data_IF_436466173659
#
_entry.id   IF_436466173659
#
_cell.length_a   1.000
_cell.length_b   1.000
_cell.length_c   1.000
_cell.angle_alpha   90.00
_cell.angle_beta   90.00
_cell.angle_gamma   90.00
#
_symmetry.space_group_name_H-M   'P 1'
#
loop_
_entity.id
_entity.type
_entity.pdbx_description
1 polymer ?
#
# COMPACT_ATOMS: atom_id res chain seq x y z
N UNK A 1 -8.24 14.82 21.76
CA UNK A 1 -8.07 13.90 22.59
C UNK A 1 -7.94 11.91 21.07
N UNK A 2 -7.01 12.23 20.96
CA UNK A 2 -6.09 11.29 19.75
C UNK A 2 -6.37 10.08 19.13
N UNK A 3 -7.38 10.05 17.77
CA UNK A 3 -7.07 8.96 17.33
C UNK A 3 -6.37 8.27 16.78
N UNK A 4 -5.57 6.86 17.09
CA UNK A 4 -4.60 6.39 17.61
C UNK A 4 -3.33 5.93 16.32
N UNK A 5 -2.54 6.18 16.34
CA UNK A 5 -1.29 6.02 15.79
C UNK A 5 -0.66 4.73 14.97
N UNK A 6 -2.01 4.17 14.31
CA UNK A 6 -2.25 2.98 13.72
C UNK A 6 -2.41 2.94 12.34
N UNK A 7 -1.28 2.60 11.66
CA UNK A 7 -1.62 2.46 10.12
C UNK A 7 -1.03 1.59 9.98
N UNK A 8 -2.15 1.01 8.62
CA UNK A 8 -2.38 -0.57 8.51
C UNK A 8 -2.07 -0.72 6.13
N UNK A 9 -1.47 -1.82 5.93
CA UNK A 9 -0.57 -1.54 4.62
C UNK A 9 -0.68 -3.03 3.92
N UNK A 10 -0.87 -3.46 2.73
CA UNK A 10 -1.34 -4.23 2.18
C UNK A 10 -0.29 -4.95 0.87
N UNK A 11 0.38 -6.15 0.70
CA UNK A 11 1.02 -6.46 -0.37
C UNK A 11 2.29 -6.30 -0.75
N UNK A 12 3.31 -6.98 -1.14
CA UNK A 12 3.78 -8.45 -1.88
C UNK A 12 4.37 -9.29 -0.98
N UNK A 13 5.03 -10.47 -1.17
CA UNK A 13 5.94 -11.20 0.29
C UNK A 13 6.47 -10.20 0.57
N UNK A 14 6.94 -8.93 0.21
CA UNK A 14 7.87 -8.21 0.84
C UNK A 14 7.25 -7.41 1.56
N UNK A 15 5.61 -7.66 1.89
CA UNK A 15 4.98 -7.13 3.12
C UNK A 15 5.55 -7.43 4.35
N UNK A 16 5.97 -8.39 5.16
CA UNK A 16 6.32 -8.97 6.30
C UNK A 16 7.63 -7.79 6.94
N UNK A 17 8.62 -8.02 6.07
CA UNK A 17 9.92 -7.29 5.94
C UNK A 17 9.37 -5.76 6.01
N UNK A 18 8.29 -4.75 5.25
CA UNK A 18 8.28 -3.86 5.55
C UNK A 18 7.37 -3.43 6.66
N UNK A 19 6.19 -4.61 7.21
CA UNK A 19 6.15 -4.12 8.16
C UNK A 19 7.07 -4.11 9.67
N UNK A 20 7.69 -4.80 9.34
CA UNK A 20 8.76 -4.68 10.20
C UNK A 20 9.39 -3.89 10.71
N UNK A 21 9.84 -3.23 9.56
CA UNK A 21 10.80 -1.55 9.32
C UNK A 21 9.37 -0.67 10.05
N UNK A 22 8.81 -0.52 9.61
CA UNK A 22 7.16 0.11 9.74
C UNK A 22 7.21 0.30 11.45
N UNK A 23 7.53 -1.11 11.83
CA UNK A 23 7.16 -1.11 13.76
C UNK A 23 7.84 -0.20 14.33
N UNK A 24 9.44 -0.31 13.94
CA UNK A 24 10.52 0.08 14.46
C UNK A 24 10.48 1.63 14.47
N UNK A 25 9.23 2.09 13.81
CA UNK A 25 9.19 3.65 13.06
C UNK A 25 7.68 4.00 14.01
N UNK A 26 7.28 2.99 15.12
CA UNK A 26 6.03 2.87 15.74
C UNK A 26 4.97 2.79 15.06
N UNK A 27 4.69 2.67 13.66
CA UNK A 27 3.76 2.09 12.77
C UNK A 27 3.59 0.87 12.67
N UNK A 28 2.04 0.23 13.28
CA UNK A 28 1.43 -0.45 13.39
C UNK A 28 0.87 -1.04 12.32
N UNK A 29 1.62 -2.34 11.30
CA UNK A 29 0.70 -2.37 10.07
C UNK A 29 -0.24 -4.11 10.22
N UNK A 30 -1.21 -4.26 9.50
CA UNK A 30 -2.01 -5.35 9.35
C UNK A 30 -2.12 -5.50 7.75
N UNK A 31 -1.56 -6.69 7.40
CA UNK A 31 -1.29 -7.40 6.26
C UNK A 31 -2.67 -8.24 6.04
N UNK A 32 -3.31 -7.65 5.18
CA UNK A 32 -4.17 -8.48 4.05
C UNK A 32 -4.01 -9.46 3.12
N UNK A 33 -3.57 -10.62 2.78
CA UNK A 33 -3.54 -11.49 1.63
C UNK A 33 -5.19 -11.58 1.05
N UNK A 34 -5.58 -10.91 -0.32
CA UNK A 34 -6.62 -10.96 -0.86
C UNK A 34 -7.11 -12.07 -1.11
N UNK A 35 -6.09 -13.16 -1.36
CA UNK A 35 -6.12 -14.34 -2.29
C UNK A 35 -6.71 -15.06 -3.64
N UNK A 36 -7.89 -14.32 -3.69
CA UNK A 36 -8.97 -13.84 -4.83
C UNK A 36 -8.97 -12.64 -4.83
N UNK A 37 -8.84 -12.35 -6.51
CA UNK A 37 -9.07 -11.11 -6.85
C UNK A 37 -10.58 -11.30 -7.40
N UNK A 38 -11.08 -11.84 -7.88
CA UNK A 38 -12.86 -12.30 -8.29
C UNK A 38 -13.47 -13.83 -7.61
N UNK A 39 -13.85 -13.61 -7.07
CA UNK A 39 -14.82 -12.24 -5.98
C UNK A 39 -13.46 -12.04 -5.28
N UNK A 40 -13.70 -10.44 -5.02
CA UNK A 40 -12.99 -9.95 -4.27
C UNK A 40 -13.28 -9.95 -2.62
N UNK A 41 -12.53 -9.99 -1.66
CA UNK A 41 -13.29 -10.06 -0.49
C UNK A 41 -12.78 -8.36 0.18
N UNK A 42 -14.44 -7.91 -0.34
CA UNK A 42 -14.92 -6.31 0.09
C UNK A 42 -14.96 -6.37 1.40
N UNK A 43 -15.61 -7.18 2.38
CA UNK A 43 -15.82 -6.73 3.74
C UNK A 43 -14.50 -7.01 4.34
N UNK A 44 -13.47 -7.44 4.08
CA UNK A 44 -12.25 -7.62 4.99
C UNK A 44 -11.54 -6.62 4.70
N UNK A 45 -11.43 -6.07 3.68
CA UNK A 45 -10.72 -4.65 3.29
C UNK A 45 -11.60 -3.92 3.87
N UNK A 46 -13.12 -3.14 3.51
CA UNK A 46 -13.82 -2.30 4.22
C UNK A 46 -13.79 -2.46 5.88
N UNK A 47 -13.77 -3.31 6.54
CA UNK A 47 -13.70 -3.30 7.88
C UNK A 47 -12.22 -3.35 8.61
N UNK A 48 -11.17 -3.46 8.00
CA UNK A 48 -9.91 -2.82 8.21
C UNK A 48 -9.77 -1.93 8.03
N UNK A 49 -10.25 -0.58 6.58
CA UNK A 49 -9.98 0.62 6.34
C UNK A 49 -10.60 1.33 7.71
N UNK A 50 -12.41 1.04 7.92
CA UNK A 50 -12.97 1.58 9.22
C UNK A 50 -11.91 1.52 10.47
N UNK A 51 -11.12 0.57 10.71
CA UNK A 51 -10.44 0.67 11.99
C UNK A 51 -8.99 1.45 11.38
N UNK A 52 -8.72 1.67 10.82
CA UNK A 52 -6.93 2.13 10.30
C UNK A 52 -7.08 3.31 10.08
N UNK A 53 -8.04 3.67 9.17
CA UNK A 53 -8.18 5.30 8.85
C UNK A 53 -7.13 5.38 7.40
N UNK A 54 -6.68 4.36 6.83
CA UNK A 54 -5.48 4.34 6.17
C UNK A 54 -5.39 3.56 4.83
N UNK A 55 -5.22 2.95 4.44
CA UNK A 55 -5.07 2.04 2.92
C UNK A 55 -3.78 2.71 2.04
N UNK A 56 -2.17 1.47 1.87
CA UNK A 56 -1.76 1.12 0.82
C UNK A 56 -2.35 -0.01 0.21
N UNK A 57 -2.18 -0.02 -1.25
CA UNK A 57 -2.10 -1.03 -1.70
C UNK A 57 -1.10 -1.34 -3.01
N UNK A 58 -0.41 -2.81 -3.04
CA UNK A 58 0.72 -2.83 -4.22
C UNK A 58 0.58 -4.26 -5.18
N UNK A 59 0.60 -4.18 -6.18
CA UNK A 59 0.32 -4.91 -6.85
C UNK A 59 2.10 -5.23 -8.08
N UNK A 60 2.28 -5.71 -8.65
CA UNK A 60 3.27 -6.35 -9.91
C UNK A 60 2.62 -6.10 -10.96
N UNK A 61 1.62 -5.39 -11.37
CA UNK A 61 0.70 -4.88 -12.31
C UNK A 61 1.13 -3.66 -13.05
N UNK A 62 0.45 -3.16 -13.93
CA UNK A 62 0.77 -2.22 -14.32
C UNK A 62 -0.23 -1.10 -13.56
N UNK A 63 -0.16 0.05 -13.35
CA UNK A 63 -0.29 1.18 -12.32
C UNK A 63 -1.98 1.52 -12.94
N UNK A 64 -2.31 1.40 -14.28
CA UNK A 64 -3.67 1.69 -15.22
C UNK A 64 -4.19 0.23 -15.31
N UNK A 65 -5.74 0.58 -14.70
CA UNK A 65 -6.97 -0.27 -14.62
C UNK A 65 -6.24 -1.82 -13.79
N UNK A 66 -5.46 -1.43 -12.86
CA UNK A 66 -5.03 -2.96 -11.81
C UNK A 66 -5.90 -2.91 -10.84
N UNK A 67 -5.34 -3.95 -10.02
CA UNK A 67 -6.44 -4.35 -9.21
C UNK A 67 -6.66 -3.22 -7.68
N UNK A 68 -5.16 -2.57 -7.60
CA UNK A 68 -5.31 -1.48 -6.64
C UNK A 68 -6.05 0.03 -7.08
N UNK A 69 -6.48 -0.04 -8.28
CA UNK A 69 -7.60 0.68 -9.11
C UNK A 69 -9.19 0.38 -8.53
N UNK A 70 -9.38 -0.87 -8.59
CA UNK A 70 -10.52 -1.32 -8.06
C UNK A 70 -10.79 -1.19 -6.76
N UNK A 71 -9.67 -1.77 -6.18
CA UNK A 71 -9.63 -1.39 -4.04
C UNK A 71 -10.35 0.03 -4.04
N UNK A 72 -9.02 0.58 -4.78
CA UNK A 72 -9.44 2.26 -4.24
C UNK A 72 -11.09 2.51 -4.65
N UNK A 73 -11.40 2.49 -5.61
CA UNK A 73 -12.84 2.77 -6.36
C UNK A 73 -13.90 2.18 -5.31
N UNK A 74 -13.52 0.51 -4.71
CA UNK A 74 -14.39 -0.15 -3.38
C UNK A 74 -14.32 1.00 -2.17
N UNK A 75 -13.30 1.21 -1.89
CA UNK A 75 -12.76 2.19 -0.78
C UNK A 75 -13.64 3.19 -0.59
N UNK A 76 -13.72 3.82 -1.50
CA UNK A 76 -14.40 5.22 -1.72
C UNK A 76 -15.82 5.31 -1.91
N UNK A 77 -16.61 3.86 -2.79
CA UNK A 77 -17.81 3.97 -2.39
C UNK A 77 -18.30 3.42 -0.97
N UNK A 78 -17.61 2.52 -0.29
CA UNK A 78 -17.97 1.60 0.95
C UNK A 78 -17.66 2.38 2.22
N UNK A 79 -16.77 2.72 1.65
CA UNK A 79 -15.95 3.25 3.17
C UNK A 79 -15.54 5.11 3.10
N UNK A 80 -15.57 5.66 2.57
CA UNK A 80 -14.76 7.11 2.14
C UNK A 80 -14.84 7.90 3.42
N UNK A 81 -15.75 7.73 4.05
CA UNK A 81 -15.79 9.08 5.39
C UNK A 81 -14.87 8.24 6.71
N UNK A 82 -14.07 6.86 6.43
CA UNK A 82 -13.24 6.74 7.37
C UNK A 82 -11.93 7.34 7.17
N UNK A 83 -11.34 7.59 5.88
CA UNK A 83 -10.19 7.62 5.24
C UNK A 83 -9.30 9.20 5.88
N UNK A 84 -8.51 8.77 7.02
CA UNK A 84 -7.41 9.99 7.65
C UNK A 84 -6.41 10.55 6.28
N UNK A 85 -6.66 10.03 5.38
CA UNK A 85 -5.39 10.00 4.12
C UNK A 85 -5.89 9.15 2.93
N UNK A 86 -5.76 10.12 1.60
CA UNK A 86 -5.67 9.31 0.46
C UNK A 86 -5.14 7.86 0.64
N UNK A 87 -5.74 7.04 -0.45
CA UNK A 87 -5.06 5.37 -1.04
C UNK A 87 -3.39 6.03 -1.86
N UNK A 88 -2.69 5.45 -1.08
CA UNK A 88 -1.50 5.20 -1.94
C UNK A 88 -1.71 4.27 -2.70
N UNK A 89 -1.11 3.76 -4.03
CA UNK A 89 -1.34 2.97 -4.83
C UNK A 89 0.22 2.77 -5.33
N UNK A 90 0.91 1.06 -5.33
CA UNK A 90 1.96 0.88 -5.58
C UNK A 90 1.66 0.16 -6.56
N UNK A 91 2.59 0.15 -7.72
CA UNK A 91 2.41 -0.73 -9.14
C UNK A 91 3.82 -1.24 -9.44
N UNK A 92 3.41 -2.06 -10.54
CA UNK A 92 4.69 -1.72 -11.71
C UNK A 92 5.30 -0.88 -12.35
N UNK A 93 6.45 -0.50 -12.59
CA UNK A 93 6.74 0.18 -13.41
C UNK A 93 5.76 0.23 -14.65
N UNK A 94 5.27 1.40 -15.44
CA UNK A 94 4.01 1.66 -16.64
C UNK A 94 4.98 1.47 -18.03
N UNK A 95 5.57 0.14 -17.89
CA UNK A 95 7.12 -0.43 -19.00
C UNK A 95 6.48 -1.85 -19.22
N UNK A 96 6.89 -2.32 -20.71
CA UNK A 96 6.86 -3.74 -20.49
C UNK A 96 7.95 -4.09 -19.56
N UNK A 97 8.14 -5.33 -19.28
CA UNK A 97 9.08 -5.98 -18.17
C UNK A 97 10.81 -5.79 -18.95
N UNK A 98 11.56 -5.16 -18.51
CA UNK A 98 12.86 -5.44 -19.31
C UNK A 98 13.46 -6.70 -18.89
N UNK A 99 14.57 -7.07 -19.50
CA UNK A 99 14.86 -8.77 -19.57
C UNK A 99 16.33 -8.02 -18.27
N UNK A 100 16.91 -6.70 -18.52
CA UNK A 100 18.09 -6.61 -17.79
C UNK A 100 17.60 -6.35 -16.41
N UNK A 101 18.15 -7.35 -15.44
CA UNK A 101 17.94 -7.40 -14.02
C UNK A 101 17.96 -6.47 -13.59
N UNK A 102 18.96 -5.30 -13.17
CA UNK A 102 19.07 -3.71 -12.71
C UNK A 102 17.81 -3.25 -13.11
N UNK A 103 17.29 -3.35 -14.26
CA UNK A 103 15.75 -2.99 -14.78
C UNK A 103 14.62 -3.29 -13.98
N UNK A 104 14.87 -4.57 -14.32
CA UNK A 104 13.63 -5.83 -13.98
C UNK A 104 13.69 -5.41 -12.22
N UNK A 105 14.41 -5.18 -11.25
CA UNK A 105 14.39 -4.81 -10.32
C UNK A 105 13.53 -3.52 -9.90
N UNK A 106 13.59 -2.13 -10.64
CA UNK A 106 13.25 -0.63 -10.79
C UNK A 106 11.69 -0.69 -11.33
N UNK A 107 11.33 -2.39 -11.97
CA UNK A 107 10.11 -2.48 -12.74
C UNK A 107 8.99 -3.08 -11.82
N UNK A 108 9.59 -3.82 -10.66
CA UNK A 108 8.87 -4.76 -9.74
C UNK A 108 8.66 -3.99 -8.20
N UNK A 109 7.94 -3.67 -7.51
CA UNK A 109 7.76 -3.29 -6.36
C UNK A 109 8.68 -3.80 -5.55
N UNK A 110 9.90 -2.47 -4.81
CA UNK A 110 10.61 -2.65 -3.37
C UNK A 110 9.84 -2.82 -1.99
N UNK A 111 10.49 -3.15 -1.03
CA UNK A 111 10.00 -3.09 0.45
C UNK A 111 10.25 -1.38 0.68
N UNK A 112 11.37 -0.79 0.06
CA UNK A 112 11.47 0.49 0.20
C UNK A 112 10.11 1.25 -0.46
N UNK A 113 9.59 1.06 -1.48
CA UNK A 113 8.61 1.51 -1.89
C UNK A 113 7.15 1.63 -0.85
N UNK A 114 7.08 0.59 -0.16
CA UNK A 114 6.09 0.00 0.67
C UNK A 114 6.20 1.18 1.88
N UNK A 115 7.47 0.69 2.18
CA UNK A 115 8.05 1.60 3.38
C UNK A 115 7.47 2.92 3.09
N UNK A 116 8.04 3.57 1.91
CA UNK A 116 8.10 5.23 1.74
C UNK A 116 6.74 5.98 1.33
N UNK A 117 5.67 5.12 0.77
CA UNK A 117 3.99 5.16 0.68
C UNK A 117 3.74 5.07 1.98
N UNK A 118 3.62 4.37 3.05
CA UNK A 118 3.11 4.24 4.30
C UNK A 118 3.34 5.29 4.72
N UNK A 119 4.51 6.02 4.68
CA UNK A 119 4.88 6.73 5.14
C UNK A 119 4.27 8.28 5.20
N UNK A 120 3.98 7.99 3.88
CA UNK A 120 3.20 9.48 3.10
C UNK A 120 1.58 9.11 3.52
N UNK A 121 1.18 8.32 3.66
CA UNK A 121 0.00 7.83 4.36
C UNK A 121 -0.41 8.32 5.84
N UNK A 122 1.10 8.47 6.26
CA UNK A 122 1.05 8.46 7.88
C UNK A 122 1.48 10.12 7.86
N UNK A 123 1.55 10.91 7.46
CA UNK A 123 1.99 11.99 7.14
C UNK A 123 3.31 12.22 7.96
N UNK A 124 4.31 11.55 7.61
CA UNK A 124 5.62 11.28 8.40
C UNK A 124 6.51 11.62 7.31
N UNK A 125 7.14 13.04 7.73
CA UNK A 125 8.31 13.68 6.84
C UNK A 125 9.29 12.57 6.21
N UNK A 126 9.48 12.29 5.07
CA UNK A 126 10.61 12.18 4.39
C UNK A 126 11.68 13.00 4.16
N UNK A 127 12.46 12.42 4.95
CA UNK A 127 14.19 13.19 4.58
C UNK A 127 14.31 13.80 3.31
N UNK A 128 14.53 14.75 2.96
CA UNK A 128 14.78 14.84 1.28
C UNK A 128 15.77 14.80 0.45
N UNK A 129 16.54 13.96 1.29
CA UNK A 129 18.07 13.23 0.88
C UNK A 129 17.63 11.97 0.01
N UNK A 130 16.57 11.71 0.36
CA UNK A 130 16.28 9.99 -0.47
C UNK A 130 15.36 10.42 -1.69
N UNK A 131 15.29 11.44 -2.52
CA UNK A 131 14.83 11.42 -3.98
C UNK A 131 15.28 12.00 -4.80
N UNK A 132 16.78 11.81 -4.71
CA UNK A 132 17.99 11.79 -5.99
C UNK A 132 18.29 10.71 -6.31
#
# INVERSE_FOLDING_TARGET
MGRGRYTKVLMAESRFQAAEILSKDGISAEVINLRSIRPLDRDTITASVKKTNRLVTVEEGFPQHGVGAEICAIVVEECFEYLDAPVERIAGADVPMPYAANLERLAVPQVEDIVRAAKRACYRSIPIAAAA
#
